data_IF_064108060450
#
_entry.id   IF_064108060450
#
_cell.length_a   1.000
_cell.length_b   1.000
_cell.length_c   1.000
_cell.angle_alpha   90.00
_cell.angle_beta   90.00
_cell.angle_gamma   90.00
#
_symmetry.space_group_name_H-M   'P 1'
#
loop_
_entity.id
_entity.type
_entity.pdbx_description
1 polymer ?
#
# COMPACT_ATOMS: atom_id res chain seq x y z
N UNK A 1 7.23 -2.01 11.83
CA UNK A 1 6.18 -1.16 12.13
C UNK A 1 7.19 0.28 11.65
N UNK A 2 8.35 0.13 11.66
CA UNK A 2 9.50 1.52 11.53
C UNK A 2 9.56 1.63 9.93
N UNK A 3 9.73 0.66 9.41
CA UNK A 3 9.84 0.96 7.54
C UNK A 3 8.22 1.87 7.02
N UNK A 4 7.65 1.26 7.57
CA UNK A 4 6.24 1.79 6.97
C UNK A 4 5.81 3.17 7.94
N UNK A 5 6.20 4.03 8.47
CA UNK A 5 6.69 5.33 9.28
C UNK A 5 7.40 5.94 8.67
N UNK A 6 8.85 5.11 8.82
CA UNK A 6 9.98 6.17 8.41
C UNK A 6 10.24 5.97 7.02
N UNK A 7 9.84 5.37 5.66
CA UNK A 7 10.39 5.23 4.52
C UNK A 7 9.22 5.05 3.64
N UNK A 8 8.29 4.19 3.92
CA UNK A 8 6.90 4.33 2.86
C UNK A 8 6.07 5.04 2.81
N UNK A 9 5.66 5.95 3.97
CA UNK A 9 4.50 6.62 4.02
C UNK A 9 5.15 8.03 3.47
N UNK A 10 6.46 8.05 4.08
CA UNK A 10 7.11 9.52 3.56
C UNK A 10 7.29 9.66 1.78
N UNK A 11 7.72 8.27 1.03
CA UNK A 11 7.95 8.38 -0.30
C UNK A 11 6.53 8.50 -0.91
N UNK A 12 5.40 7.81 -0.24
CA UNK A 12 3.69 7.78 -0.92
C UNK A 12 3.57 9.15 -0.91
N UNK A 13 3.98 9.74 0.41
CA UNK A 13 3.26 11.48 0.03
C UNK A 13 4.20 12.56 -0.85
N UNK A 14 5.12 12.10 -1.59
CA UNK A 14 5.73 12.49 -2.78
C UNK A 14 5.10 11.94 -4.21
N UNK A 15 3.94 11.08 -4.37
CA UNK A 15 4.19 9.95 -5.35
C UNK A 15 3.10 10.83 -6.33
N UNK A 16 2.86 11.30 -7.14
CA UNK A 16 2.16 12.54 -8.46
C UNK A 16 0.69 11.74 -7.93
N UNK A 17 -0.33 11.94 -7.86
CA UNK A 17 -1.57 11.50 -7.97
C UNK A 17 -2.25 11.00 -6.25
N UNK A 18 -0.73 11.04 -5.42
CA UNK A 18 -1.30 10.39 -3.92
C UNK A 18 -1.94 11.09 -3.24
N UNK A 19 -3.55 10.89 -2.44
CA UNK A 19 -4.30 11.94 -2.00
C UNK A 19 -3.71 11.76 -0.53
N UNK A 20 -3.81 10.34 -0.21
CA UNK A 20 -3.10 9.99 0.89
C UNK A 20 -2.70 8.35 1.64
N UNK A 21 -2.08 7.99 2.43
CA UNK A 21 -1.78 7.03 3.02
C UNK A 21 -1.93 6.77 4.12
N UNK A 22 -2.39 5.81 4.89
CA UNK A 22 -2.90 5.17 6.00
C UNK A 22 -2.39 4.01 6.66
N UNK A 23 -1.80 3.68 7.73
CA UNK A 23 -1.39 2.29 8.09
C UNK A 23 -2.59 2.20 9.30
N UNK A 24 -3.13 1.44 9.37
CA UNK A 24 -4.14 1.23 10.49
C UNK A 24 -3.84 -0.22 11.49
N UNK A 25 -3.91 -0.43 12.81
CA UNK A 25 -3.71 -1.65 13.70
C UNK A 25 -5.39 -1.61 13.80
N UNK A 26 -5.68 -3.25 13.33
CA UNK A 26 -6.21 -3.72 13.97
C UNK A 26 -6.10 -4.29 15.82
N UNK A 27 -7.32 -3.79 16.56
CA UNK A 27 -7.45 -4.08 17.91
C UNK A 27 -7.53 -5.42 17.88
N UNK A 28 -8.74 -5.80 17.40
CA UNK A 28 -9.24 -7.40 17.27
C UNK A 28 -8.99 -8.16 16.01
N UNK A 29 -9.41 -9.58 16.10
CA UNK A 29 -9.19 -10.02 14.83
C UNK A 29 -7.51 -10.65 14.23
N UNK A 30 -7.52 -11.80 13.70
CA UNK A 30 -6.19 -12.14 13.43
C UNK A 30 -5.61 -11.53 12.02
N UNK A 31 -5.86 -10.65 11.43
CA UNK A 31 -5.13 -9.77 10.14
C UNK A 31 -4.66 -8.31 11.05
N UNK A 32 -3.94 -7.98 11.76
CA UNK A 32 -3.65 -7.18 12.53
C UNK A 32 -3.02 -5.47 11.70
N UNK A 33 -2.80 -5.58 10.44
CA UNK A 33 -2.41 -4.84 9.67
C UNK A 33 -3.23 -4.20 8.35
N UNK A 34 -3.82 -3.23 8.81
CA UNK A 34 -4.79 -3.12 7.37
C UNK A 34 -4.03 -1.59 6.77
N UNK A 35 -3.98 -1.43 5.36
CA UNK A 35 -3.36 -0.65 4.90
C UNK A 35 -3.70 0.15 4.02
N UNK A 36 -4.08 1.38 3.57
CA UNK A 36 -4.84 1.80 2.52
C UNK A 36 -4.10 2.98 1.80
N UNK A 37 -3.78 2.98 0.34
CA UNK A 37 -3.36 4.35 -0.72
C UNK A 37 -4.64 4.19 -1.30
N UNK A 38 -4.92 6.04 -1.22
CA UNK A 38 -5.62 7.04 -1.97
C UNK A 38 -5.13 7.58 -3.40
N UNK A 39 -5.43 6.88 -4.48
CA UNK A 39 -5.14 7.90 -5.68
C UNK A 39 -6.06 8.96 -6.03
N UNK A 40 -5.86 10.04 -6.94
CA UNK A 40 -6.55 10.84 -7.85
C UNK A 40 -6.93 10.49 -8.64
N UNK A 41 -6.55 9.15 -9.45
CA UNK A 41 -6.96 8.08 -10.53
C UNK A 41 -6.29 7.04 -10.53
N UNK A 42 -6.54 6.10 -11.55
CA UNK A 42 -5.87 4.66 -11.77
C UNK A 42 -4.51 4.71 -12.34
N UNK A 43 -4.64 5.09 -13.43
CA UNK A 43 -3.45 5.70 -13.93
C UNK A 43 -1.97 6.31 -13.58
N UNK A 44 -2.56 7.01 -12.31
CA UNK A 44 -1.15 7.65 -11.71
C UNK A 44 -0.96 7.09 -10.83
N UNK A 45 -1.74 6.03 -10.38
CA UNK A 45 -1.47 4.35 -9.36
C UNK A 45 -0.58 4.05 -10.12
N UNK A 46 -1.28 3.46 -11.30
CA UNK A 46 -0.33 2.84 -12.00
C UNK A 46 1.52 3.27 -12.68
N UNK A 47 1.19 4.15 -13.22
CA UNK A 47 2.17 4.87 -13.28
C UNK A 47 3.73 5.59 -12.44
N UNK A 48 3.07 5.84 -11.21
CA UNK A 48 3.87 6.17 -10.24
C UNK A 48 4.01 5.04 -9.11
N UNK A 49 2.77 4.13 -8.78
CA UNK A 49 3.29 3.43 -7.38
C UNK A 49 3.62 1.90 -7.84
N UNK A 50 2.56 1.43 -8.94
CA UNK A 50 3.15 -0.22 -9.55
C UNK A 50 4.42 -0.52 -9.64
N UNK A 51 5.78 0.60 -9.98
CA UNK A 51 7.15 0.49 -9.38
C UNK A 51 7.42 -0.11 -8.69
N UNK A 52 7.05 0.70 -7.46
CA UNK A 52 7.72 0.83 -6.12
C UNK A 52 6.83 -0.78 -5.46
N UNK A 53 5.65 -1.76 -6.53
CA UNK A 53 4.96 -2.66 -6.01
C UNK A 53 6.08 -3.80 -5.93
N UNK A 54 6.73 -3.65 -7.52
CA UNK A 54 7.23 -4.50 -7.72
C UNK A 54 8.42 -4.59 -7.83
N UNK A 55 9.04 -4.11 -6.50
CA UNK A 55 9.59 -4.12 -5.48
C UNK A 55 9.79 -5.53 -4.57
N UNK A 56 8.78 -6.19 -4.19
CA UNK A 56 8.05 -7.54 -3.88
C UNK A 56 8.80 -8.53 -4.57
N UNK A 57 8.77 -8.53 -6.13
CA UNK A 57 9.58 -9.75 -6.67
C UNK A 57 11.28 -9.58 -6.98
N UNK A 58 11.60 -8.61 -5.85
CA UNK A 58 13.27 -8.76 -5.82
C UNK A 58 13.71 -8.74 -3.87
N UNK A 59 14.53 -9.88 -4.23
CA UNK A 59 14.66 -10.04 -2.37
C UNK A 59 15.69 -9.38 -1.74
N UNK A 60 16.30 -8.39 -3.22
CA UNK A 60 17.61 -7.54 -2.42
C UNK A 60 16.77 -6.15 -1.67
N UNK A 61 15.16 -6.24 -2.22
CA UNK A 61 14.74 -5.00 -1.63
C UNK A 61 13.78 -5.24 -0.18
N UNK A 62 13.78 -4.30 0.89
CA UNK A 62 12.54 -4.33 1.80
C UNK A 62 11.40 -5.27 1.64
N UNK A 63 10.68 -5.02 0.09
CA UNK A 63 9.71 -5.53 0.16
C UNK A 63 9.60 -6.46 0.29
N UNK A 64 11.02 -7.22 -1.18
CA UNK A 64 10.60 -9.46 -1.30
C UNK A 64 11.51 -10.12 -0.23
N UNK A 65 12.05 -9.08 0.96
CA UNK A 65 12.44 -9.65 2.30
C UNK A 65 10.87 -9.71 3.03
N UNK A 66 9.78 -8.90 3.31
CA UNK A 66 9.27 -8.91 3.95
C UNK A 66 7.88 -9.63 3.51
N UNK A 67 7.44 -9.58 2.44
CA UNK A 67 5.88 -10.32 1.76
C UNK A 67 6.32 -11.74 1.68
N UNK A 68 7.07 -12.48 1.59
CA UNK A 68 6.87 -13.63 2.19
C UNK A 68 6.35 -14.29 3.13
N UNK A 69 6.44 -13.31 4.34
CA UNK A 69 6.03 -13.24 5.86
C UNK A 69 4.77 -12.60 6.15
N UNK A 70 4.09 -12.10 4.85
CA UNK A 70 3.15 -11.68 5.63
C UNK A 70 1.55 -12.28 5.10
N UNK A 71 1.16 -12.83 5.97
CA UNK A 71 -0.44 -13.16 5.42
C UNK A 71 -1.36 -12.40 5.43
N UNK A 72 -2.13 -12.50 4.12
CA UNK A 72 -3.15 -11.56 3.70
C UNK A 72 -4.54 -11.87 4.21
N UNK A 73 -5.33 -11.38 3.86
CA UNK A 73 -7.14 -11.56 4.03
C UNK A 73 -7.17 -11.79 2.89
N UNK A 74 -8.73 -13.02 2.87
CA UNK A 74 -9.04 -13.33 1.71
C UNK A 74 -8.81 -11.45 0.70
N UNK A 75 -8.77 -11.69 -0.94
CA UNK A 75 -9.06 -10.95 -0.99
C UNK A 75 -7.94 -9.64 -1.40
N UNK A 76 -7.16 -9.99 -0.25
CA UNK A 76 -6.08 -8.46 -0.64
C UNK A 76 -4.78 -9.31 -0.75
N UNK A 77 -4.27 -8.24 -1.28
CA UNK A 77 -4.56 -6.48 -1.32
C UNK A 77 -5.39 -6.69 -3.00
N UNK A 78 -6.15 -5.46 -2.98
CA UNK A 78 -7.25 -4.96 -3.59
C UNK A 78 -6.96 -3.75 -4.77
N UNK A 79 -7.09 -3.70 -5.58
CA UNK A 79 -7.57 -1.86 -6.44
C UNK A 79 -8.70 -2.03 -6.55
N UNK A 80 -9.42 -1.09 -5.97
CA UNK A 80 -10.68 -0.09 -6.70
C UNK A 80 -11.03 0.93 -6.55
N UNK A 81 -12.21 1.10 -7.41
CA UNK A 81 -12.19 3.21 -7.64
C UNK A 81 -13.53 3.14 -6.82
N UNK A 82 -13.34 4.54 -6.10
CA UNK A 82 -13.87 5.37 -5.41
C UNK A 82 -15.43 5.34 -6.21
N UNK A 83 -16.49 4.60 -5.45
CA UNK A 83 -17.64 4.56 -6.36
C UNK A 83 -18.47 5.57 -5.89
N UNK A 84 -18.44 5.79 -4.21
CA UNK A 84 -18.99 6.85 -3.08
C UNK A 84 -18.30 7.60 -2.17
N UNK A 85 -18.09 8.77 -1.97
CA UNK A 85 -19.14 9.49 -2.70
C UNK A 85 -18.44 10.06 -3.94
N UNK A 86 -19.01 10.79 -4.73
CA UNK A 86 -19.14 10.92 -6.37
C UNK A 86 -17.63 11.81 -6.47
N UNK A 87 -16.75 11.86 -7.20
CA UNK A 87 -15.93 12.77 -7.77
C UNK A 87 -16.26 13.70 -8.37
#
# INVERSE_FOLDING_TARGET
GAWYAQQRLPMLATLPGCVGARKMLATVGVYKHAILHEFSAIELRELHFSPHEAERDDPDTWMGRIVPHLSHAPYSPAVGKRLWPAV
#
